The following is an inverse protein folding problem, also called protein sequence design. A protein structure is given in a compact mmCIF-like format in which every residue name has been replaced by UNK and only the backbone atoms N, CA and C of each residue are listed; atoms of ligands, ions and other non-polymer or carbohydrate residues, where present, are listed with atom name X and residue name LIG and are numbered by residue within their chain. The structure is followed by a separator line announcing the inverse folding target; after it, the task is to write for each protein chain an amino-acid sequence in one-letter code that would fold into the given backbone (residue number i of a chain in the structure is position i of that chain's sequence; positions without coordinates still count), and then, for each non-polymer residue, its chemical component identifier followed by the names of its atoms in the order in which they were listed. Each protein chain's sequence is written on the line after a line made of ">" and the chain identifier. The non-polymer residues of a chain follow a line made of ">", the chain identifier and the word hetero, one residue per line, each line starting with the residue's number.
data_IF_863209512002
#
_entry.id   IF_863209512002
#
_cell.length_a   1.000
_cell.length_b   1.000
_cell.length_c   1.000
_cell.angle_alpha   90.00
_cell.angle_beta   90.00
_cell.angle_gamma   90.00
#
_symmetry.space_group_name_H-M   'P 1'
#
loop_
_entity.id
_entity.type
_entity.pdbx_description
1 polymer ?
#
# COMPACT_ATOMS: atom_id res chain seq x y z
N UNK A 1 -5.31 -2.90 10.85
CA UNK A 1 -5.68 -3.32 10.17
C UNK A 1 -7.54 -2.36 9.67
N UNK A 2 -7.60 -1.88 8.31
CA UNK A 2 -8.44 -0.93 7.65
C UNK A 2 -9.53 -1.91 7.09
N UNK A 3 -10.32 -1.10 6.02
CA UNK A 3 -11.14 -1.61 4.86
C UNK A 3 -10.50 -1.74 3.69
N UNK A 4 -8.85 -1.39 3.85
CA UNK A 4 -7.99 -1.34 2.17
C UNK A 4 -8.24 -3.01 1.75
N UNK A 5 -8.38 -4.42 2.57
CA UNK A 5 -8.25 -5.27 1.85
C UNK A 5 -9.45 -5.64 1.53
N UNK A 6 -10.73 -5.53 2.55
CA UNK A 6 -11.83 -5.78 2.06
C UNK A 6 -12.77 -5.09 0.46
N UNK A 7 -12.04 -3.74 0.17
CA UNK A 7 -11.95 -3.03 -0.74
C UNK A 7 -11.51 -4.02 -1.43
N UNK A 8 -10.39 -4.18 -1.94
CA UNK A 8 -9.52 -4.93 -2.92
C UNK A 8 -10.36 -6.19 -3.66
N UNK A 9 -10.68 -6.79 -2.27
CA UNK A 9 -11.69 -8.21 -2.53
C UNK A 9 -13.10 -7.85 -3.66
N UNK A 10 -13.66 -6.65 -3.26
CA UNK A 10 -14.62 -6.30 -4.23
C UNK A 10 -14.57 -5.93 -5.37
N UNK A 11 -13.38 -5.27 -5.16
CA UNK A 11 -13.25 -4.51 -7.10
C UNK A 11 -13.08 -5.31 -8.44
N UNK A 12 -13.76 -5.07 -9.19
CA UNK A 12 -13.74 -5.96 -9.91
C UNK A 12 -12.44 -5.45 -11.43
N UNK A 13 -11.64 -4.28 -10.77
CA UNK A 13 -10.18 -4.17 -11.18
C UNK A 13 -9.81 -3.19 -9.38
N UNK A 14 -8.77 -3.53 -8.70
CA UNK A 14 -8.18 -3.07 -7.87
C UNK A 14 -6.63 -1.99 -8.71
N UNK A 15 -6.64 -1.21 -7.99
CA UNK A 15 -5.12 -0.31 -8.05
C UNK A 15 -4.99 -0.14 -6.50
N UNK A 16 -3.49 -0.04 -6.29
CA UNK A 16 -3.04 -0.04 -4.45
C UNK A 16 -1.64 0.85 -4.87
N UNK A 17 -1.91 1.94 -4.01
CA UNK A 17 -1.17 2.74 -3.97
C UNK A 17 -0.14 2.46 -2.83
N UNK A 18 1.12 2.53 -3.07
CA UNK A 18 1.89 2.45 -2.14
C UNK A 18 3.14 3.30 -1.90
N UNK A 19 3.62 3.11 -1.07
CA UNK A 19 5.11 3.91 -0.71
C UNK A 19 6.10 3.34 -1.02
N UNK A 20 6.51 1.91 -1.17
CA UNK A 20 7.32 1.31 -1.07
C UNK A 20 7.25 0.09 -2.07
N UNK A 21 7.90 -0.44 -3.37
CA UNK A 21 7.61 -1.37 -4.27
C UNK A 21 9.16 -2.38 -3.66
N UNK A 22 8.33 -3.31 -3.19
CA UNK A 22 9.86 -4.27 -3.38
C UNK A 22 9.28 -5.47 -5.03
N UNK A 23 10.85 -6.73 -4.77
CA UNK A 23 10.54 -7.42 -5.53
C UNK A 23 9.72 -8.96 -5.20
N UNK A 24 9.50 -9.82 -6.09
CA UNK A 24 8.35 -10.66 -5.31
C UNK A 24 9.14 -11.64 -4.68
N UNK A 25 9.08 -11.98 -3.69
CA UNK A 25 10.02 -12.65 -2.64
C UNK A 25 10.56 -12.32 -1.49
N UNK A 26 10.78 -10.79 -1.75
CA UNK A 26 11.18 -9.76 -0.63
C UNK A 26 10.47 -9.69 0.76
N UNK A 27 8.93 -9.89 0.55
CA UNK A 27 7.80 -10.22 1.79
C UNK A 27 7.42 -11.65 2.32
N UNK A 28 7.64 -11.56 3.22
CA UNK A 28 7.33 -13.10 3.90
C UNK A 28 6.54 -13.04 3.70
N UNK A 29 5.68 -14.54 3.26
CA UNK A 29 4.46 -14.62 3.18
C UNK A 29 3.18 -14.53 4.38
N UNK A 30 3.67 -15.00 5.31
CA UNK A 30 2.74 -14.63 6.51
C UNK A 30 2.66 -12.78 7.06
N UNK A 31 3.41 -12.37 6.57
CA UNK A 31 3.01 -11.03 6.34
C UNK A 31 2.38 -10.25 5.42
N UNK A 32 1.98 -10.89 4.58
CA UNK A 32 0.74 -10.53 3.26
C UNK A 32 -0.18 -10.14 3.88
N UNK A 33 -1.00 -8.96 3.94
CA UNK A 33 -1.91 -8.74 4.54
C UNK A 33 -3.39 -8.80 3.46
N UNK A 34 -2.84 -8.16 2.08
CA UNK A 34 -3.98 -8.50 1.36
C UNK A 34 -2.81 -9.01 0.01
N UNK A 35 -3.57 -10.71 -0.20
CA UNK A 35 -2.90 -11.29 -1.42
C UNK A 35 -3.04 -10.52 -2.68
N UNK A 36 -1.98 -10.64 -3.73
CA UNK A 36 -1.52 -10.17 -4.74
C UNK A 36 -2.89 -10.31 -6.04
N UNK A 37 -3.17 -11.14 -5.83
CA UNK A 37 -4.62 -11.81 -6.78
C UNK A 37 -5.94 -11.07 -6.74
N UNK A 38 -5.54 -9.95 -5.50
CA UNK A 38 -6.61 -9.32 -5.24
C UNK A 38 -6.15 -7.66 -6.15
N UNK A 39 -5.10 -7.14 -6.54
CA UNK A 39 -4.15 -6.13 -6.82
C UNK A 39 -4.24 -6.08 -7.95
N UNK A 40 -4.99 -5.69 -9.01
CA UNK A 40 -4.84 -5.59 -10.53
C UNK A 40 -3.32 -4.85 -11.00
N UNK A 41 -3.00 -2.99 -10.07
CA UNK A 41 -1.90 -2.71 -10.77
C UNK A 41 -1.34 -1.80 -9.52
N UNK A 42 -0.13 -1.70 -9.17
CA UNK A 42 0.47 -1.07 -8.15
C UNK A 42 0.73 -0.06 -8.98
N UNK A 43 0.77 1.43 -7.97
CA UNK A 43 0.70 2.63 -8.50
C UNK A 43 1.93 2.84 -6.90
N UNK A 44 3.21 3.48 -7.32
CA UNK A 44 4.28 4.36 -6.46
C UNK A 44 3.78 5.47 -6.24
N UNK A 45 3.63 6.02 -5.00
CA UNK A 45 3.47 7.35 -4.57
C UNK A 45 4.71 8.10 -4.55
N UNK A 46 4.81 9.60 -5.25
CA UNK A 46 6.05 10.71 -4.98
C UNK A 46 6.27 10.39 -3.42
N UNK A 47 7.48 10.78 -2.82
CA UNK A 47 7.96 10.98 -2.19
C UNK A 47 7.40 12.29 -1.55
N UNK A 48 7.27 12.83 -0.17
CA UNK A 48 7.22 13.76 0.38
C UNK A 48 8.10 14.96 -0.07
N UNK A 49 7.41 16.24 -0.23
CA UNK A 49 5.91 16.92 -0.45
C UNK A 49 4.85 17.13 -1.47
N UNK A 50 5.21 15.82 -2.20
CA UNK A 50 4.45 15.88 -3.88
C UNK A 50 3.32 15.19 -3.14
N UNK A 51 3.79 13.91 -2.40
CA UNK A 51 2.30 13.03 -2.66
C UNK A 51 1.25 13.78 -1.79
N UNK A 52 -0.09 13.04 -1.58
CA UNK A 52 -1.14 13.41 -1.73
C UNK A 52 -1.30 13.10 0.04
N UNK A 53 -0.58 12.38 0.79
CA UNK A 53 -0.22 12.33 2.19
C UNK A 53 1.17 12.95 2.81
N UNK A 54 0.62 14.37 3.26
CA UNK A 54 1.73 14.72 4.26
C UNK A 54 2.27 13.92 5.55
N UNK A 55 3.65 13.31 5.51
CA UNK A 55 3.83 12.83 6.45
C UNK A 55 3.54 14.39 7.90
N UNK A 56 2.78 13.70 8.85
CA UNK A 56 2.99 14.03 10.47
C UNK A 56 4.26 15.28 10.21
N UNK A 57 3.90 16.41 11.11
CA UNK A 57 5.29 17.07 11.34
C UNK A 57 6.11 16.22 12.65
N UNK A 58 7.37 15.96 12.19
CA UNK A 58 8.50 15.01 12.82
C UNK A 58 8.46 14.98 14.35
N UNK A 59 7.37 15.91 15.02
CA UNK A 59 7.55 15.63 16.49
C UNK A 59 6.63 14.61 17.05
N UNK A 60 6.02 13.91 16.51
CA UNK A 60 5.27 12.68 16.75
C UNK A 60 5.40 11.29 16.69
N UNK A 61 6.53 11.36 16.26
CA UNK A 61 7.07 9.60 15.85
C UNK A 61 8.39 9.74 16.99
N UNK A 62 8.32 10.32 18.34
CA UNK A 62 8.55 9.45 19.44
C UNK A 62 7.47 9.07 20.78
#
# INVERSE_FOLDING_TARGET
>A
RNFNPIMATAGGITVAEVEELVEPGALEPDQVHTPGIFVHRLVRIPPAPVGIWQPPPREVQR
#
